data_IF_656470159497
#
_entry.id   IF_656470159497
#
_cell.length_a   1.000
_cell.length_b   1.000
_cell.length_c   1.000
_cell.angle_alpha   90.00
_cell.angle_beta   90.00
_cell.angle_gamma   90.00
#
_symmetry.space_group_name_H-M   'P 1'
#
loop_
_entity.id
_entity.type
_entity.pdbx_description
1 polymer ?
#
# COMPACT_ATOMS: atom_id res chain seq x y z
N UNK A 1 -7.04 20.67 13.19
CA UNK A 1 -7.24 20.03 11.92
C UNK A 1 -6.35 20.06 10.81
N UNK A 2 -4.94 21.06 10.81
CA UNK A 2 -4.47 21.49 9.51
C UNK A 2 -3.22 20.43 9.75
N UNK A 3 -3.37 19.62 10.49
CA UNK A 3 -2.21 18.40 10.31
C UNK A 3 -2.73 16.89 10.43
N UNK A 4 -3.92 16.72 10.57
CA UNK A 4 -4.56 15.48 10.12
C UNK A 4 -4.89 15.90 8.89
N UNK A 5 -4.61 15.94 7.87
CA UNK A 5 -4.56 15.96 6.80
C UNK A 5 -3.34 15.70 6.43
N UNK A 6 -2.32 15.92 6.48
CA UNK A 6 -0.53 15.82 6.48
C UNK A 6 -0.28 14.22 6.82
N UNK A 7 -0.91 14.10 8.53
CA UNK A 7 -0.34 12.88 8.83
C UNK A 7 -1.59 11.40 8.15
N UNK A 8 -2.48 11.73 8.07
CA UNK A 8 -3.44 10.75 6.69
C UNK A 8 -2.27 10.36 5.58
N UNK A 9 -2.35 11.70 4.89
CA UNK A 9 -1.44 11.36 3.65
C UNK A 9 -0.27 10.64 3.66
N UNK A 10 0.62 11.20 5.28
CA UNK A 10 1.91 10.24 5.17
C UNK A 10 1.21 8.54 6.07
N UNK A 11 0.47 8.70 6.64
CA UNK A 11 0.04 7.29 6.93
C UNK A 11 -0.37 6.50 5.36
N UNK A 12 -0.93 6.97 4.50
CA UNK A 12 -1.21 6.62 3.07
C UNK A 12 -0.66 6.17 2.85
N UNK A 13 0.35 7.14 2.27
CA UNK A 13 1.59 7.16 1.70
C UNK A 13 3.00 5.93 1.83
N UNK A 14 3.04 5.86 3.11
CA UNK A 14 3.64 4.46 3.69
C UNK A 14 2.94 3.73 3.20
N UNK A 15 1.79 3.41 3.77
CA UNK A 15 0.92 2.20 3.71
C UNK A 15 0.87 1.42 2.21
N UNK A 16 0.77 2.57 1.33
CA UNK A 16 0.53 2.13 0.17
C UNK A 16 1.89 1.34 -0.41
N UNK A 17 2.73 2.14 -0.47
CA UNK A 17 4.14 1.84 -0.69
C UNK A 17 4.94 0.68 -0.16
N UNK A 18 4.52 0.41 1.06
CA UNK A 18 4.84 -0.88 1.49
C UNK A 18 3.75 -2.21 0.94
N UNK A 19 2.72 -1.80 0.63
CA UNK A 19 1.77 -2.49 -0.06
C UNK A 19 2.86 -2.81 -1.04
N UNK A 20 3.06 -2.32 -2.20
CA UNK A 20 3.84 -1.39 -3.53
C UNK A 20 5.19 -3.03 -3.25
N UNK A 21 5.92 -2.39 -2.59
CA UNK A 21 7.35 -3.18 -2.57
C UNK A 21 7.15 -4.71 -2.21
N UNK A 22 5.75 -5.07 -1.60
CA UNK A 22 5.79 -5.95 -1.27
C UNK A 22 5.26 -7.08 -2.25
N UNK A 23 4.71 -6.68 -3.09
CA UNK A 23 3.68 -7.18 -4.29
C UNK A 23 4.71 -7.18 -5.50
N UNK A 24 5.84 -6.02 -5.25
CA UNK A 24 6.93 -6.55 -6.50
C UNK A 24 7.46 -7.28 -6.29
N UNK A 25 7.86 -7.43 -4.91
CA UNK A 25 9.05 -8.56 -4.33
C UNK A 25 8.80 -10.20 -4.59
N UNK A 26 7.41 -9.99 -4.79
CA UNK A 26 7.39 -11.63 -5.17
C UNK A 26 7.27 -11.77 -6.88
N UNK A 27 7.49 -10.61 -7.35
CA UNK A 27 8.06 -10.84 -8.80
C UNK A 27 9.85 -11.47 -8.80
N UNK A 28 10.51 -12.59 -9.67
CA UNK A 28 11.37 -12.99 -10.05
C UNK A 28 12.10 -11.73 -10.35
N UNK A 29 11.77 -10.92 -11.32
CA UNK A 29 12.19 -9.62 -12.11
C UNK A 29 12.69 -8.78 -10.92
N UNK A 30 11.90 -8.16 -10.03
CA UNK A 30 12.73 -7.56 -8.65
C UNK A 30 12.80 -7.89 -7.77
N UNK A 31 12.98 -8.45 -6.98
CA UNK A 31 13.38 -9.41 -6.29
C UNK A 31 14.57 -8.70 -5.74
N UNK A 32 15.46 -8.54 -6.63
CA UNK A 32 17.17 -8.26 -6.45
C UNK A 32 17.01 -7.06 -6.01
N UNK A 33 15.68 -6.06 -6.58
CA UNK A 33 16.11 -4.73 -6.28
C UNK A 33 15.72 -4.26 -5.14
N UNK A 34 14.58 -4.61 -4.51
CA UNK A 34 14.18 -4.43 -2.69
C UNK A 34 15.29 -5.90 -1.83
N UNK A 35 15.55 -6.45 -1.99
CA UNK A 35 16.14 -7.38 -1.48
C UNK A 35 15.37 -8.07 -0.05
N UNK A 36 14.23 -8.20 -0.32
CA UNK A 36 12.93 -9.18 0.14
C UNK A 36 12.86 -10.09 -0.59
N UNK A 37 12.96 -11.53 0.10
CA UNK A 37 12.71 -13.01 -0.58
C UNK A 37 11.00 -13.08 -0.16
N UNK A 38 10.25 -13.38 -1.40
CA UNK A 38 8.96 -13.99 -1.37
C UNK A 38 8.88 -14.94 0.06
N UNK A 39 9.80 -15.79 -0.31
CA UNK A 39 9.89 -16.98 0.61
C UNK A 39 10.47 -16.69 2.52
N UNK A 40 10.25 -15.05 2.88
CA UNK A 40 10.68 -14.79 4.28
C UNK A 40 9.52 -14.83 4.72
N UNK A 41 9.58 -15.05 6.44
CA UNK A 41 8.53 -14.94 7.24
C UNK A 41 8.00 -13.05 7.73
N UNK A 42 9.18 -12.57 7.34
CA UNK A 42 8.75 -11.29 7.00
C UNK A 42 7.91 -10.74 5.64
N UNK A 43 8.22 -10.93 4.44
CA UNK A 43 7.27 -10.98 3.42
C UNK A 43 5.77 -11.22 3.60
N UNK A 44 5.76 -12.52 4.24
CA UNK A 44 4.30 -12.90 4.67
C UNK A 44 3.58 -12.04 5.64
N UNK A 45 4.42 -11.86 6.77
CA UNK A 45 3.82 -10.93 7.36
C UNK A 45 3.63 -9.39 6.88
N UNK A 46 4.08 -9.03 6.12
CA UNK A 46 3.77 -7.49 5.48
C UNK A 46 2.97 -7.65 3.70
N UNK A 47 2.61 -8.93 3.91
CA UNK A 47 1.57 -8.90 2.82
C UNK A 47 0.70 -9.11 3.61
N UNK A 48 0.03 -9.97 4.43
CA UNK A 48 -1.29 -9.97 5.25
C UNK A 48 -1.68 -8.62 5.54
N UNK A 49 -0.71 -7.77 6.41
CA UNK A 49 -0.74 -6.25 6.61
C UNK A 49 -1.32 -5.50 5.69
N UNK A 50 -0.73 -5.84 4.59
CA UNK A 50 -1.20 -4.92 3.02
C UNK A 50 -2.16 -5.96 2.15
N UNK A 51 -2.52 -6.82 2.57
CA UNK A 51 -3.20 -7.58 1.69
C UNK A 51 -4.57 -6.75 0.90
N UNK A 52 -5.37 -5.80 2.04
CA UNK A 52 -6.42 -4.98 1.03
C UNK A 52 -5.69 -4.23 -0.47
N UNK A 53 -4.81 -3.75 -0.13
CA UNK A 53 -4.35 -3.03 -1.33
C UNK A 53 -3.36 -3.66 -2.38
N UNK A 54 -2.77 -4.77 -1.83
CA UNK A 54 -1.90 -5.74 -2.80
C UNK A 54 -2.95 -6.43 -3.83
N UNK A 55 -4.49 -7.00 -3.22
CA UNK A 55 -4.86 -7.64 -3.54
C UNK A 55 -5.68 -7.28 -5.29
N UNK A 56 -5.81 -5.89 -5.41
CA UNK A 56 -6.15 -5.17 -7.21
C UNK A 56 -4.57 -5.53 -7.33
N UNK A 57 -2.96 -5.03 -7.03
CA UNK A 57 -2.08 -5.37 -7.58
C UNK A 57 -1.46 -6.39 -7.84
N UNK A 58 -1.65 -7.17 -7.22
CA UNK A 58 -1.35 -8.88 -7.37
C UNK A 58 -2.48 -9.34 -8.51
N UNK A 59 -4.10 -8.98 -8.35
CA UNK A 59 -4.85 -9.07 -9.61
C UNK A 59 -3.94 -8.69 -10.82
N UNK A 60 -3.93 -7.26 -11.09
CA UNK A 60 -3.13 -6.55 -12.28
C UNK A 60 -1.95 -7.44 -12.47
N UNK A 61 -1.19 -7.52 -11.90
CA UNK A 61 0.19 -8.64 -12.10
C UNK A 61 -0.06 -9.69 -12.62
N UNK A 62 -0.66 -10.48 -12.42
CA UNK A 62 -1.37 -12.11 -12.74
C UNK A 62 -1.58 -11.46 -14.75
N UNK A 63 -2.69 -10.67 -15.12
CA UNK A 63 -2.85 -9.99 -16.38
C UNK A 63 -2.33 -9.66 -17.09
N UNK A 64 -1.58 -8.60 -16.38
CA UNK A 64 -0.65 -7.81 -17.32
C UNK A 64 0.57 -7.12 -16.41
N UNK A 65 1.73 -8.08 -16.60
CA UNK A 65 3.08 -7.48 -16.34
C UNK A 65 3.44 -6.09 -16.38
N UNK A 66 2.64 -4.85 -16.79
CA UNK A 66 2.92 -3.54 -17.23
C UNK A 66 3.10 -3.13 -16.04
N UNK A 67 4.11 -2.40 -15.59
CA UNK A 67 5.00 -1.17 -14.29
C UNK A 67 3.73 -0.15 -14.53
N UNK A 68 3.22 0.23 -15.66
CA UNK A 68 1.97 1.58 -15.94
C UNK A 68 1.47 1.67 -15.52
N UNK A 69 0.70 -0.06 -15.21
CA UNK A 69 -0.98 -0.09 -14.40
C UNK A 69 -0.67 0.22 -13.58
N UNK A 70 0.32 -0.66 -12.59
CA UNK A 70 0.95 -0.76 -11.55
C UNK A 70 0.40 0.57 -10.80
N UNK A 71 1.42 1.55 -11.58
CA UNK A 71 1.48 2.95 -10.60
C UNK A 71 0.13 3.72 -10.85
N UNK A 72 -0.23 3.47 -12.17
CA UNK A 72 -1.61 4.23 -11.99
C UNK A 72 -2.97 3.53 -11.22
N UNK A 73 -2.98 2.18 -10.84
CA UNK A 73 -3.71 1.65 -9.73
C UNK A 73 -3.24 2.49 -8.77
N UNK A 74 -1.75 2.06 -8.26
CA UNK A 74 -1.24 2.63 -7.18
C UNK A 74 -1.84 4.32 -6.62
N UNK A 75 -2.24 4.65 -7.56
CA UNK A 75 -2.22 6.15 -7.20
C UNK A 75 -3.68 6.11 -6.87
N UNK A 76 -4.59 5.33 -7.48
CA UNK A 76 -6.30 5.14 -7.36
C UNK A 76 -6.01 4.97 -5.67
N UNK A 77 -5.66 3.24 -5.55
CA UNK A 77 -5.74 3.13 -4.19
C UNK A 77 -5.01 3.67 -2.86
N UNK A 78 -4.01 4.94 -3.20
CA UNK A 78 -3.45 5.61 -2.62
C UNK A 78 -4.81 6.92 -2.13
N UNK A 79 -5.45 7.71 -3.49
CA UNK A 79 -6.34 8.56 -2.63
C UNK A 79 -7.33 7.97 -1.70
N UNK A 80 -7.97 6.21 -2.51
CA UNK A 80 -9.13 6.26 -1.34
C UNK A 80 -8.41 5.62 -0.11
N UNK A 81 -6.90 5.02 0.17
CA UNK A 81 -6.23 5.50 1.45
C UNK A 81 -6.59 6.42 2.34
N UNK A 82 -6.06 7.60 1.52
CA UNK A 82 -5.80 8.55 2.28
C UNK A 82 -7.24 8.99 2.55
N UNK A 83 -7.94 9.19 1.85
CA UNK A 83 -9.70 9.40 2.10
C UNK A 83 -10.45 8.80 3.33
N UNK A 84 -10.12 7.57 3.94
CA UNK A 84 -10.40 6.52 4.42
C UNK A 84 -9.30 7.00 5.69
N UNK A 85 -8.13 7.40 5.95
CA UNK A 85 -7.27 7.32 6.99
C UNK A 85 -8.02 8.97 7.48
N UNK A 86 -8.10 9.66 6.59
CA UNK A 86 -8.92 11.02 7.31
C UNK A 86 -9.87 11.34 7.83
N UNK A 87 -10.85 10.65 7.63
CA UNK A 87 -12.07 10.20 8.08
C UNK A 87 -12.14 9.59 9.59
N UNK A 88 -11.12 7.98 9.49
CA UNK A 88 -10.93 8.04 10.68
C UNK A 88 -10.27 8.59 11.65
N UNK A 89 -8.70 8.91 11.35
CA UNK A 89 -8.24 10.30 12.09
C UNK A 89 -9.45 11.12 12.90
N UNK A 90 -9.86 11.89 11.63
CA UNK A 90 -10.88 12.66 12.56
C UNK A 90 -11.66 12.32 13.37
N UNK A 91 -12.40 11.05 12.92
CA UNK A 91 -13.19 10.55 14.17
C UNK A 91 -12.74 9.93 15.39
N UNK A 92 -11.51 9.78 15.48
CA UNK A 92 -10.62 9.12 16.67
C UNK A 92 -10.49 10.71 17.50
N UNK A 93 -10.14 11.85 16.71
CA UNK A 93 -9.78 13.23 17.26
C UNK A 93 -11.38 13.37 18.30
N UNK A 94 -11.98 13.36 17.09
CA UNK A 94 -13.36 14.00 17.74
C UNK A 94 -14.25 12.81 19.12
N UNK A 95 -13.81 11.55 19.32
CA UNK A 95 -14.33 11.27 20.30
C UNK A 95 -13.48 11.45 21.40
N UNK A 96 -12.01 11.90 21.66
CA UNK A 96 -11.20 12.15 22.27
C UNK A 96 -11.78 13.08 23.39
N UNK A 97 -12.26 14.16 21.84
CA UNK A 97 -12.55 15.42 22.60
C UNK A 97 -13.69 16.30 23.07
#
# INVERSE_FOLDING_TARGET
MKNIKIISFIISFVYVSLGTIVTLSSLPKYQSIFGINSNTLLWEFMIDITLPINLPLYGLLVVEGSIFYILVLQTIVFFICWILAYYFIKMIYKLIQ
#
